data_IF_740920509607
#
_entry.id   IF_740920509607
#
_cell.length_a   1.000
_cell.length_b   1.000
_cell.length_c   1.000
_cell.angle_alpha   90.00
_cell.angle_beta   90.00
_cell.angle_gamma   90.00
#
_symmetry.space_group_name_H-M   'P 1'
#
loop_
_entity.id
_entity.type
_entity.pdbx_description
1 polymer ?
#
# COMPACT_ATOMS: atom_id res chain seq x y z
N UNK A 1 4.55 -38.96 4.36
CA UNK A 1 5.90 -40.14 3.98
C UNK A 1 5.88 -40.57 5.60
N UNK A 2 5.44 -41.98 6.18
CA UNK A 2 5.67 -41.64 7.84
C UNK A 2 6.82 -41.90 8.07
N UNK A 3 7.65 -41.22 8.58
CA UNK A 3 8.86 -41.17 9.80
C UNK A 3 9.46 -39.98 8.83
N UNK A 4 9.29 -39.31 8.20
CA UNK A 4 9.88 -38.31 7.76
C UNK A 4 9.94 -36.96 8.15
N UNK A 5 11.27 -36.53 8.83
CA UNK A 5 11.18 -35.34 9.95
C UNK A 5 12.18 -34.00 8.66
N UNK A 6 11.98 -32.91 8.53
CA UNK A 6 12.92 -32.66 7.22
C UNK A 6 11.80 -31.40 7.06
N UNK A 7 12.38 -30.31 5.94
CA UNK A 7 11.89 -28.96 5.01
C UNK A 7 11.82 -29.41 3.62
N UNK A 8 10.82 -29.00 2.80
CA UNK A 8 11.34 -29.54 1.58
C UNK A 8 10.53 -28.11 1.26
N UNK A 9 11.63 -26.90 0.56
CA UNK A 9 11.32 -25.86 0.00
C UNK A 9 10.82 -26.25 -1.61
N UNK A 10 9.02 -25.33 -1.51
CA UNK A 10 8.66 -24.76 -2.47
C UNK A 10 8.58 -24.15 -3.37
N UNK A 11 8.70 -23.80 -4.86
CA UNK A 11 8.72 -22.42 -4.96
C UNK A 11 7.47 -22.59 -6.74
N UNK A 12 7.09 -21.29 -6.78
CA UNK A 12 5.83 -21.16 -7.80
C UNK A 12 6.47 -21.03 -9.07
N UNK A 13 8.06 -20.61 -9.35
CA UNK A 13 8.65 -20.66 -10.79
C UNK A 13 9.61 -19.66 -11.23
N UNK A 14 10.17 -18.99 -11.98
CA UNK A 14 11.01 -18.30 -12.25
C UNK A 14 11.29 -16.75 -11.05
N UNK A 15 9.89 -16.62 -10.60
CA UNK A 15 9.90 -15.14 -9.79
C UNK A 15 10.42 -15.53 -8.50
N UNK A 16 10.58 -16.59 -7.35
CA UNK A 16 10.75 -17.13 -6.32
C UNK A 16 12.05 -18.11 -6.42
N UNK A 17 13.30 -17.48 -7.63
CA UNK A 17 14.16 -17.69 -7.62
C UNK A 17 15.71 -18.35 -6.39
N UNK A 18 15.82 -16.68 -6.72
CA UNK A 18 16.60 -16.09 -5.12
C UNK A 18 15.93 -17.01 -3.81
N UNK A 19 14.51 -16.75 -3.48
CA UNK A 19 14.13 -17.21 -2.55
C UNK A 19 14.35 -18.78 -2.25
N UNK A 20 13.80 -19.57 -3.30
CA UNK A 20 14.08 -21.26 -3.18
C UNK A 20 15.22 -21.18 -2.76
N UNK A 21 16.15 -20.83 -3.53
CA UNK A 21 18.06 -21.22 -2.44
C UNK A 21 18.38 -20.66 -1.18
N UNK A 22 17.87 -19.15 -0.93
CA UNK A 22 17.55 -18.88 0.51
C UNK A 22 17.20 -19.42 1.53
N UNK A 23 16.10 -20.27 1.68
CA UNK A 23 15.56 -20.84 1.96
C UNK A 23 15.43 -22.19 2.21
N UNK A 24 16.70 -22.73 0.97
CA UNK A 24 16.50 -24.11 0.86
C UNK A 24 18.10 -24.38 1.61
N UNK A 25 18.98 -23.19 1.63
CA UNK A 25 20.07 -22.97 2.60
C UNK A 25 20.20 -22.87 3.64
N UNK A 26 18.54 -22.14 4.80
CA UNK A 26 18.43 -21.86 5.80
C UNK A 26 17.55 -22.80 6.31
N UNK A 27 16.93 -23.63 5.54
CA UNK A 27 16.18 -24.96 6.13
C UNK A 27 17.00 -26.06 6.58
N UNK A 28 18.44 -26.06 5.48
CA UNK A 28 19.43 -27.43 5.74
C UNK A 28 20.54 -26.46 6.80
N UNK A 29 20.65 -25.50 7.10
CA UNK A 29 21.55 -24.56 7.95
C UNK A 29 20.59 -23.56 8.40
N UNK A 30 20.43 -23.19 9.28
CA UNK A 30 19.42 -21.74 9.92
C UNK A 30 20.21 -20.99 10.57
N UNK A 31 22.40 -21.05 10.76
CA UNK A 31 22.64 -20.11 10.96
C UNK A 31 23.92 -19.76 9.77
N UNK A 32 23.06 -19.95 8.19
CA UNK A 32 23.78 -19.92 7.64
C UNK A 32 24.18 -18.00 7.10
N UNK A 33 25.16 -18.02 6.89
CA UNK A 33 25.60 -16.31 6.54
C UNK A 33 25.15 -15.36 5.26
N UNK A 34 23.68 -15.36 5.21
CA UNK A 34 23.22 -14.59 4.21
C UNK A 34 24.45 -13.68 3.17
N UNK A 35 25.29 -12.97 3.64
CA UNK A 35 25.74 -12.22 2.56
C UNK A 35 26.93 -13.08 1.57
N UNK A 36 27.02 -14.07 2.41
CA UNK A 36 28.05 -14.97 1.96
C UNK A 36 27.29 -15.85 0.79
N UNK A 37 26.33 -16.21 1.29
CA UNK A 37 25.23 -16.90 0.28
C UNK A 37 24.78 -16.35 -0.85
N UNK A 38 24.29 -15.12 -0.44
CA UNK A 38 24.05 -14.16 -1.77
C UNK A 38 25.07 -13.96 -3.02
N UNK A 39 26.36 -13.34 -1.74
CA UNK A 39 27.86 -13.92 -3.15
C UNK A 39 28.05 -14.84 -3.78
N UNK A 40 27.85 -16.21 -3.12
CA UNK A 40 28.46 -17.56 -3.86
C UNK A 40 27.18 -17.45 -5.14
N UNK A 41 25.60 -16.99 -4.68
CA UNK A 41 24.42 -16.83 -5.89
C UNK A 41 24.93 -15.87 -6.88
N UNK A 42 25.85 -14.72 -6.41
CA UNK A 42 25.82 -13.75 -7.89
C UNK A 42 26.96 -14.55 -8.71
N UNK A 43 28.20 -14.70 -7.32
CA UNK A 43 29.29 -15.47 -8.59
C UNK A 43 28.85 -16.70 -9.46
N UNK A 44 28.19 -17.85 -8.64
CA UNK A 44 27.58 -19.18 -9.95
C UNK A 44 26.52 -18.57 -11.08
N UNK A 45 25.43 -17.58 -10.45
CA UNK A 45 24.27 -17.49 -11.72
C UNK A 45 24.74 -16.83 -12.25
N UNK A 46 25.35 -15.61 -12.14
CA UNK A 46 25.27 -14.11 -13.36
C UNK A 46 27.13 -14.27 -13.26
N UNK A 47 27.69 -13.75 -12.34
CA UNK A 47 29.16 -12.96 -13.37
C UNK A 47 30.25 -13.63 -11.77
N UNK A 48 31.50 -14.60 -11.62
CA UNK A 48 32.41 -14.27 -10.94
C UNK A 48 32.98 -13.39 -11.05
N UNK A 49 33.32 -12.81 -9.77
CA UNK A 49 33.79 -11.32 -9.58
C UNK A 49 32.76 -10.16 -9.26
N UNK A 50 31.60 -10.35 -9.69
CA UNK A 50 30.62 -9.28 -9.42
C UNK A 50 29.79 -10.12 -7.82
N UNK A 51 30.16 -11.11 -7.23
CA UNK A 51 29.35 -11.62 -6.43
C UNK A 51 28.80 -10.65 -4.90
N UNK A 52 29.74 -10.29 -4.23
CA UNK A 52 29.61 -9.20 -3.20
C UNK A 52 28.86 -8.01 -3.63
N UNK A 53 28.57 -7.20 -5.32
CA UNK A 53 28.33 -6.17 -5.56
C UNK A 53 26.60 -6.79 -6.00
N UNK A 54 26.62 -7.89 -6.56
CA UNK A 54 25.23 -8.48 -6.38
C UNK A 54 24.55 -8.89 -5.11
N UNK A 55 25.30 -9.25 -4.10
CA UNK A 55 24.62 -9.14 -2.81
C UNK A 55 24.25 -8.13 -2.46
N UNK A 56 24.96 -7.27 -2.45
CA UNK A 56 24.60 -5.52 -2.21
C UNK A 56 23.33 -5.08 -2.61
N UNK A 57 23.60 -5.47 -3.74
CA UNK A 57 22.04 -5.04 -4.90
C UNK A 57 20.94 -5.62 -4.16
N UNK A 58 21.05 -7.13 -4.81
CA UNK A 58 19.75 -7.41 -3.73
C UNK A 58 19.53 -7.37 -2.61
N UNK A 59 20.45 -7.03 -1.18
CA UNK A 59 19.80 -6.39 -0.36
C UNK A 59 19.18 -4.71 -0.66
N UNK A 60 19.75 -4.34 -1.46
CA UNK A 60 19.38 -3.27 -1.37
C UNK A 60 17.69 -3.13 -2.17
N UNK A 61 17.34 -4.24 -3.11
CA UNK A 61 15.78 -4.28 -3.38
C UNK A 61 15.16 -4.59 -1.69
N UNK A 62 15.24 -5.82 -1.07
CA UNK A 62 14.81 -5.91 0.13
C UNK A 62 14.39 -4.15 1.12
N UNK A 63 15.74 -3.73 1.01
CA UNK A 63 15.70 -2.18 1.75
C UNK A 63 14.72 -1.32 1.03
N UNK A 64 14.43 -1.17 -0.13
CA UNK A 64 13.39 -0.30 -1.03
C UNK A 64 11.83 -0.71 -0.63
N UNK A 65 11.08 -1.99 0.29
CA UNK A 65 10.42 -2.23 0.46
C UNK A 65 10.62 -1.65 2.30
N UNK A 66 11.40 -1.17 2.81
CA UNK A 66 11.53 -0.79 3.96
C UNK A 66 10.66 1.16 4.83
N UNK A 67 9.63 1.09 5.06
CA UNK A 67 9.18 2.39 5.37
C UNK A 67 8.15 3.07 4.02
N UNK A 68 7.74 4.07 3.89
CA UNK A 68 7.17 4.40 2.83
C UNK A 68 7.82 4.99 1.51
N UNK A 69 7.35 4.83 0.76
CA UNK A 69 8.00 4.94 -0.88
C UNK A 69 8.90 6.17 -1.24
N UNK A 70 7.83 7.12 -1.03
CA UNK A 70 7.75 8.40 -1.20
C UNK A 70 9.34 9.03 -0.42
N UNK A 71 9.63 8.91 0.87
CA UNK A 71 10.63 8.97 1.07
C UNK A 71 11.77 8.15 1.72
N UNK A 72 11.41 7.28 1.32
CA UNK A 72 12.88 5.88 1.36
C UNK A 72 13.68 7.04 0.22
N UNK A 73 14.97 7.15 1.16
CA UNK A 73 16.58 7.44 0.69
C UNK A 73 17.05 6.33 -0.06
N UNK A 74 16.96 5.04 0.05
CA UNK A 74 17.60 3.55 -0.37
C UNK A 74 17.46 3.82 -2.09
N UNK A 75 16.48 3.69 -2.43
CA UNK A 75 15.86 3.74 -3.94
C UNK A 75 16.69 4.07 -4.94
N UNK A 76 17.40 5.33 -4.56
CA UNK A 76 17.81 5.78 -5.89
C UNK A 76 19.26 4.93 -5.40
N UNK A 77 19.81 5.25 -4.46
CA UNK A 77 21.23 4.06 -4.18
C UNK A 77 21.37 2.94 -4.60
N UNK A 78 20.26 2.21 -4.47
CA UNK A 78 19.81 0.71 -5.44
C UNK A 78 19.90 0.64 -6.55
N UNK A 79 18.74 1.69 -7.24
CA UNK A 79 19.02 1.63 -8.79
C UNK A 79 20.70 2.18 -9.32
N UNK A 80 21.36 2.74 -8.51
CA UNK A 80 22.60 3.09 -8.96
C UNK A 80 23.61 1.66 -8.87
N UNK A 81 23.22 1.19 -8.06
CA UNK A 81 24.24 0.16 -7.98
C UNK A 81 24.02 -0.75 -8.94
N UNK A 82 22.67 -1.15 -9.81
CA UNK A 82 22.47 -1.98 -10.77
C UNK A 82 23.02 -1.51 -11.76
N UNK A 83 22.72 -0.68 -12.32
CA UNK A 83 23.26 0.46 -13.24
C UNK A 83 24.67 0.59 -13.47
N UNK A 84 25.58 0.26 -12.50
CA UNK A 84 27.27 0.20 -12.32
C UNK A 84 27.14 -1.23 -12.96
N UNK A 85 26.29 -2.13 -12.52
CA UNK A 85 26.72 -3.18 -13.01
C UNK A 85 25.97 -3.32 -13.96
N UNK A 86 25.30 -3.28 -15.06
CA UNK A 86 24.77 -3.08 -15.95
C UNK A 86 25.78 -2.36 -16.96
N UNK A 87 26.36 -1.30 -16.54
CA UNK A 87 27.54 -0.59 -17.67
C UNK A 87 28.70 -1.29 -17.68
N UNK A 88 29.05 -1.81 -16.49
CA UNK A 88 30.05 -2.84 -16.33
C UNK A 88 30.33 -4.31 -17.27
N UNK A 89 28.89 -5.08 -17.17
CA UNK A 89 28.86 -6.57 -17.81
C UNK A 89 27.41 -6.38 -18.51
N UNK A 90 27.61 -5.25 -19.74
CA UNK A 90 26.12 -5.35 -20.36
C UNK A 90 25.82 -6.85 -20.73
N UNK A 91 26.15 -7.73 -21.17
CA UNK A 91 25.95 -8.70 -22.06
C UNK A 91 25.53 -9.49 -20.74
N UNK A 92 25.27 -9.50 -19.35
CA UNK A 92 24.25 -9.69 -18.50
C UNK A 92 22.96 -9.17 -18.89
N UNK A 93 22.83 -8.37 -19.14
CA UNK A 93 21.44 -7.73 -19.24
C UNK A 93 20.36 -8.53 -20.73
N UNK A 94 21.37 -9.44 -21.34
CA UNK A 94 20.96 -9.77 -22.60
C UNK A 94 20.72 -11.14 -22.07
N UNK A 95 21.28 -12.25 -21.52
CA UNK A 95 21.49 -13.11 -21.67
C UNK A 95 21.59 -13.81 -19.91
N UNK A 96 20.85 -13.15 -18.74
CA UNK A 96 20.78 -13.45 -17.84
C UNK A 96 19.59 -12.88 -17.08
N UNK A 97 18.80 -13.68 -17.43
CA UNK A 97 17.34 -13.41 -16.92
C UNK A 97 17.08 -13.54 -15.19
N UNK A 98 18.26 -13.72 -14.38
CA UNK A 98 18.30 -13.51 -12.52
C UNK A 98 18.77 -11.81 -12.77
N UNK A 99 19.79 -11.73 -13.39
CA UNK A 99 19.87 -10.02 -13.52
C UNK A 99 19.07 -9.51 -13.64
N UNK A 100 18.70 -9.80 -14.99
CA UNK A 100 17.20 -8.60 -15.53
C UNK A 100 16.90 -8.79 -14.30
N UNK A 101 15.85 -9.54 -14.15
CA UNK A 101 14.48 -9.20 -12.90
C UNK A 101 15.18 -8.51 -11.69
N UNK A 102 16.98 -8.90 -11.39
CA UNK A 102 16.89 -7.88 -10.34
C UNK A 102 17.50 -6.28 -10.95
N UNK A 103 17.37 -5.88 -11.76
CA UNK A 103 17.97 -4.67 -12.67
C UNK A 103 16.30 -4.46 -13.09
N UNK A 104 15.68 -5.12 -13.72
CA UNK A 104 14.34 -4.78 -13.69
C UNK A 104 13.43 -4.07 -12.40
N UNK A 105 13.37 -4.98 -11.35
CA UNK A 105 13.17 -4.28 -10.06
C UNK A 105 13.53 -3.20 -9.73
N UNK A 106 14.91 -2.96 -9.82
CA UNK A 106 15.55 -1.57 -8.80
C UNK A 106 14.94 0.26 -10.34
N UNK A 107 14.89 -0.28 -11.46
CA UNK A 107 14.04 0.57 -12.24
C UNK A 107 12.84 0.68 -11.56
N UNK A 108 11.99 -0.16 -11.40
CA UNK A 108 10.79 -0.20 -11.19
C UNK A 108 10.51 0.43 -9.88
N UNK A 109 10.61 0.06 -9.13
CA UNK A 109 10.87 0.96 -7.30
C UNK A 109 11.34 2.23 -7.80
N UNK A 110 12.31 2.57 -8.37
CA UNK A 110 12.66 3.79 -8.82
C UNK A 110 11.66 4.88 -9.31
N UNK A 111 10.96 4.28 -10.69
CA UNK A 111 10.15 4.58 -11.28
C UNK A 111 8.90 5.36 -10.49
N UNK A 112 8.34 4.22 -10.05
CA UNK A 112 7.02 4.19 -9.43
C UNK A 112 7.55 5.34 -8.03
N UNK A 113 8.20 5.28 -7.56
CA UNK A 113 8.65 6.33 -6.18
C UNK A 113 8.72 7.88 -7.28
N UNK A 114 9.33 8.10 -7.87
CA UNK A 114 9.24 9.50 -8.80
C UNK A 114 7.93 9.62 -9.39
N UNK A 115 7.05 8.77 -9.99
CA UNK A 115 5.40 8.76 -9.82
C UNK A 115 4.92 9.41 -8.75
N UNK A 116 5.35 8.73 -7.65
CA UNK A 116 4.31 8.49 -6.49
C UNK A 116 4.73 10.23 -5.84
N UNK A 117 5.74 10.46 -5.76
CA UNK A 117 6.53 11.96 -5.33
C UNK A 117 5.71 13.01 -6.62
N UNK A 118 5.77 13.03 -7.51
CA UNK A 118 5.18 14.04 -8.22
C UNK A 118 3.77 13.89 -8.31
N UNK A 119 2.71 12.66 -8.46
CA UNK A 119 1.36 12.07 -8.13
C UNK A 119 0.48 13.36 -6.75
N UNK A 120 1.47 12.75 -6.00
CA UNK A 120 1.28 13.29 -4.12
C UNK A 120 1.08 14.73 -4.32
N UNK A 121 2.30 15.34 -4.72
CA UNK A 121 2.77 17.04 -4.87
C UNK A 121 1.62 17.35 -5.61
N UNK A 122 0.86 16.57 -7.45
CA UNK A 122 -0.45 17.47 -7.31
C UNK A 122 -1.85 17.11 -6.40
N UNK A 123 -1.54 16.30 -5.90
CA UNK A 123 -3.05 16.28 -5.10
C UNK A 123 -3.07 16.80 -4.10
N UNK A 124 -1.74 17.43 -3.25
CA UNK A 124 -1.84 18.31 -2.53
C UNK A 124 -2.48 19.90 -3.01
N UNK A 125 -2.06 20.11 -4.42
CA UNK A 125 -2.32 20.76 -5.17
C UNK A 125 -3.78 21.17 -5.71
N UNK A 126 -4.28 20.43 -6.01
CA UNK A 126 -5.75 20.43 -5.75
C UNK A 126 -6.58 20.25 -4.63
N UNK A 127 -6.21 19.71 -3.27
CA UNK A 127 -6.55 20.23 -2.37
C UNK A 127 -6.38 21.35 -1.57
N UNK A 128 -5.25 22.03 -2.00
CA UNK A 128 -5.09 23.51 -1.66
C UNK A 128 -5.85 24.31 -2.40
N UNK A 129 -6.24 24.19 -3.01
CA UNK A 129 -6.48 24.99 -4.39
C UNK A 129 -8.61 24.54 -4.10
N UNK A 130 -9.09 23.68 -3.60
CA UNK A 130 -10.06 23.05 -2.78
C UNK A 130 -10.44 24.28 -1.77
N UNK A 131 -9.67 24.15 -0.63
CA UNK A 131 -9.47 24.87 0.61
C UNK A 131 -9.53 26.18 0.22
N UNK A 132 -9.11 27.01 -0.83
CA UNK A 132 -8.52 28.56 -1.31
C UNK A 132 -10.16 28.68 -1.73
N UNK A 133 -10.87 27.80 -2.27
CA UNK A 133 -12.10 28.52 -3.06
C UNK A 133 -13.02 28.89 -2.25
N UNK A 134 -13.93 30.06 -2.52
CA UNK A 134 -14.30 30.77 -2.07
C UNK A 134 -16.61 30.45 -2.76
N UNK A 135 -17.19 30.94 -2.39
CA UNK A 135 -18.31 30.25 -2.31
C UNK A 135 -18.93 31.72 -3.47
N UNK A 136 -19.43 31.47 -4.80
CA UNK A 136 -20.27 32.71 -5.46
C UNK A 136 -21.46 32.96 -5.68
N UNK A 137 -22.40 33.31 -5.37
CA UNK A 137 -23.57 33.55 -5.27
C UNK A 137 -24.75 33.66 -6.43
N UNK A 138 -23.63 33.96 -7.68
CA UNK A 138 -24.58 34.62 -8.80
C UNK A 138 -24.27 34.16 -10.23
N UNK A 139 -22.65 33.82 -10.49
CA UNK A 139 -22.69 33.66 -11.87
C UNK A 139 -23.32 31.93 -12.12
N UNK A 140 -23.36 31.40 -13.38
CA UNK A 140 -24.08 30.22 -14.06
C UNK A 140 -22.41 29.33 -14.11
N UNK A 141 -21.59 29.77 -13.59
CA UNK A 141 -20.49 28.88 -13.33
C UNK A 141 -20.20 29.27 -11.34
N UNK A 142 -21.04 28.60 -10.85
CA UNK A 142 -20.06 28.71 -9.21
C UNK A 142 -19.05 28.70 -9.03
N UNK A 143 -18.89 29.33 -8.13
CA UNK A 143 -17.37 28.63 -7.56
C UNK A 143 -16.92 27.71 -7.51
N UNK A 144 -17.17 26.41 -6.60
CA UNK A 144 -17.48 25.10 -6.75
C UNK A 144 -16.99 24.61 -8.28
N UNK A 145 -18.09 24.97 -9.55
CA UNK A 145 -17.58 24.26 -10.88
C UNK A 145 -16.60 24.86 -11.47
N UNK A 146 -16.10 26.35 -11.51
CA UNK A 146 -14.88 26.62 -11.85
C UNK A 146 -13.41 25.45 -10.98
N UNK A 147 -13.84 25.95 -9.32
CA UNK A 147 -12.70 24.87 -8.93
C UNK A 147 -12.68 23.53 -9.42
N UNK A 148 -13.34 22.91 -9.17
CA UNK A 148 -13.78 21.64 -9.97
C UNK A 148 -12.86 21.18 -11.52
N UNK A 149 -13.57 22.44 -12.09
CA UNK A 149 -12.58 22.39 -13.32
C UNK A 149 -11.16 23.07 -13.64
N UNK A 150 -10.87 24.04 -12.55
CA UNK A 150 -9.32 24.26 -12.33
C UNK A 150 -8.49 22.45 -12.00
N UNK A 151 -9.33 22.09 -10.39
CA UNK A 151 -8.52 20.91 -10.35
C UNK A 151 -8.52 19.94 -11.35
N UNK A 152 -9.22 19.65 -12.03
CA UNK A 152 -9.51 18.42 -13.10
C UNK A 152 -8.34 18.68 -14.24
N UNK A 153 -7.73 20.00 -14.33
CA UNK A 153 -6.65 20.48 -15.27
C UNK A 153 -5.48 20.27 -14.63
N UNK A 154 -5.29 20.54 -13.67
CA UNK A 154 -3.61 19.42 -12.54
C UNK A 154 -3.98 18.48 -12.28
N UNK A 155 -4.98 17.25 -12.13
CA UNK A 155 -5.00 15.97 -11.96
C UNK A 155 -4.59 15.36 -13.67
N UNK A 156 -4.99 16.17 -14.20
CA UNK A 156 -4.70 15.88 -15.84
C UNK A 156 -2.99 15.86 -15.86
N UNK A 157 -2.12 16.96 -15.37
CA UNK A 157 -1.15 17.60 -15.88
C UNK A 157 -0.35 15.92 -15.46
N UNK A 158 -0.53 14.50 -14.27
CA UNK A 158 -0.20 13.82 -13.87
C UNK A 158 0.20 12.79 -15.15
N UNK A 159 -0.99 12.93 -16.21
CA UNK A 159 -0.58 12.19 -17.39
C UNK A 159 0.14 12.83 -18.86
N UNK A 160 0.42 13.91 -18.14
CA UNK A 160 0.80 14.83 -19.66
C UNK A 160 2.51 14.89 -19.23
N UNK A 161 2.87 15.02 -18.31
CA UNK A 161 4.12 15.17 -17.75
C UNK A 161 4.73 13.51 -17.54
N UNK A 162 5.92 13.49 -18.70
CA UNK A 162 6.68 12.01 -18.97
C UNK A 162 7.82 12.18 -17.88
N UNK A 163 7.15 12.09 -16.95
CA UNK A 163 8.38 11.70 -15.65
C UNK A 163 9.42 10.13 -15.69
N UNK A 164 10.59 10.41 -15.96
CA UNK A 164 11.79 9.63 -16.00
C UNK A 164 11.52 8.85 -17.29
N UNK A 165 11.27 9.75 -18.38
CA UNK A 165 10.91 8.64 -19.67
C UNK A 165 11.61 7.38 -20.35
N UNK A 166 13.34 7.92 -19.89
CA UNK A 166 14.08 6.76 -20.15
C UNK A 166 14.26 5.72 -19.57
N UNK A 167 13.57 5.72 -17.91
CA UNK A 167 13.54 4.90 -17.45
C UNK A 167 11.95 3.98 -17.42
N UNK A 168 11.21 4.62 -18.15
CA UNK A 168 10.33 4.54 -18.31
C UNK A 168 10.55 2.93 -19.30
N UNK A 169 10.77 3.54 -20.70
CA UNK A 169 11.56 2.84 -21.82
C UNK A 169 12.19 1.90 -21.35
N UNK A 170 13.28 1.67 -20.67
CA UNK A 170 14.32 0.53 -20.04
C UNK A 170 13.46 -0.46 -19.55
N UNK A 171 12.30 0.42 -18.35
CA UNK A 171 11.64 -1.25 -17.42
C UNK A 171 11.08 -2.08 -19.10
N UNK A 172 10.22 -0.84 -20.34
CA UNK A 172 9.34 -2.36 -20.90
C UNK A 172 10.45 -2.84 -21.93
N UNK A 173 11.90 -2.03 -22.18
CA UNK A 173 12.74 -2.94 -22.57
C UNK A 173 13.38 -4.14 -21.99
N UNK A 174 13.42 -3.85 -20.91
CA UNK A 174 13.79 -5.29 -20.01
C UNK A 174 12.74 -6.11 -19.71
N UNK A 175 11.56 -6.12 -19.86
CA UNK A 175 10.20 -6.63 -19.53
C UNK A 175 9.99 -7.13 -21.22
N UNK A 176 10.28 -6.78 -22.15
CA UNK A 176 10.59 -7.34 -23.32
C UNK A 176 11.75 -8.84 -23.07
N UNK A 177 12.77 -8.23 -22.92
CA UNK A 177 14.04 -8.91 -22.60
C UNK A 177 13.55 -10.06 -21.87
N UNK A 178 13.27 -10.28 -20.82
CA UNK A 178 12.76 -11.03 -19.55
C UNK A 178 11.96 -12.20 -20.15
N UNK A 179 10.63 -11.58 -20.79
CA UNK A 179 10.03 -12.35 -21.45
C UNK A 179 10.29 -13.48 -22.83
N UNK A 180 11.40 -12.79 -24.19
CA UNK A 180 12.01 -13.68 -24.35
C UNK A 180 12.90 -14.60 -23.85
N UNK A 181 14.00 -14.70 -22.37
CA UNK A 181 14.36 -15.16 -22.06
C UNK A 181 14.28 -16.61 -21.46
N UNK A 182 12.69 -16.33 -20.56
CA UNK A 182 12.18 -16.85 -19.74
C UNK A 182 10.97 -16.72 -19.79
N UNK A 183 9.91 -16.38 -20.94
CA UNK A 183 8.56 -16.44 -20.73
C UNK A 183 7.76 -15.92 -20.00
N UNK A 184 8.33 -14.84 -18.74
CA UNK A 184 7.28 -14.18 -18.06
C UNK A 184 6.99 -13.38 -18.52
N UNK A 185 5.28 -13.31 -18.14
CA UNK A 185 4.28 -12.75 -18.52
C UNK A 185 4.53 -11.32 -17.74
N UNK A 186 5.12 -10.03 -18.31
CA UNK A 186 5.19 -9.13 -17.62
C UNK A 186 3.71 -8.10 -18.12
N UNK A 187 2.89 -8.53 -19.04
CA UNK A 187 1.95 -8.08 -19.38
C UNK A 187 0.58 -8.86 -20.41
N UNK A 188 -0.56 -8.19 -20.18
CA UNK A 188 -1.59 -9.30 -21.15
C UNK A 188 -1.11 -8.66 -22.36
N UNK A 189 -1.47 -7.56 -23.00
CA UNK A 189 -1.11 -7.55 -24.85
C UNK A 189 0.52 -7.93 -24.98
N UNK A 190 1.38 -7.14 -24.00
CA UNK A 190 2.40 -7.22 -24.94
C UNK A 190 2.99 -9.20 -24.78
N UNK A 191 2.85 -9.43 -23.62
CA UNK A 191 3.32 -10.56 -23.41
C UNK A 191 2.34 -11.91 -23.10
N UNK A 192 1.08 -12.02 -23.39
CA UNK A 192 0.25 -12.47 -23.30
C UNK A 192 -0.35 -13.40 -21.87
N UNK A 193 -0.06 -12.88 -20.81
CA UNK A 193 -0.32 -13.11 -19.65
C UNK A 193 -1.95 -12.97 -19.48
N UNK A 194 -2.30 -13.77 -18.98
CA UNK A 194 -4.24 -14.17 -18.80
C UNK A 194 -4.99 -12.97 -18.50
N UNK A 195 -4.77 -11.86 -17.28
CA UNK A 195 -5.15 -11.20 -16.55
C UNK A 195 -4.61 -10.13 -16.08
N UNK A 196 -4.54 -9.25 -15.71
CA UNK A 196 -3.92 -8.25 -14.83
C UNK A 196 -3.63 -8.00 -13.55
N UNK A 197 -4.17 -9.45 -12.82
CA UNK A 197 -4.00 -9.80 -11.76
C UNK A 197 -3.02 -10.67 -11.12
N UNK A 198 -2.10 -11.09 -12.90
CA UNK A 198 -1.31 -12.25 -12.72
C UNK A 198 0.26 -12.06 -12.67
N UNK A 199 0.55 -10.94 -12.38
CA UNK A 199 1.96 -9.82 -11.85
C UNK A 199 2.07 -9.11 -13.69
N UNK A 200 1.23 -8.50 -14.22
CA UNK A 200 1.33 -7.81 -15.08
C UNK A 200 2.16 -6.10 -15.29
N UNK A 201 3.31 -6.26 -14.14
CA UNK A 201 3.59 -5.21 -13.89
C UNK A 201 3.77 -3.95 -14.68
N UNK A 202 3.98 -4.20 -16.28
CA UNK A 202 4.01 -3.30 -17.30
C UNK A 202 2.62 -2.54 -17.54
N UNK A 203 1.37 -3.04 -17.49
CA UNK A 203 0.52 -2.66 -17.27
C UNK A 203 0.11 -1.89 -16.53
N UNK A 204 0.31 -2.03 -15.30
CA UNK A 204 0.30 -1.37 -13.96
C UNK A 204 1.11 -0.42 -13.72
N UNK A 205 2.16 -0.17 -14.26
CA UNK A 205 2.85 0.77 -13.84
C UNK A 205 2.91 2.03 -14.28
N UNK A 206 1.65 2.48 -14.65
CA UNK A 206 1.24 3.48 -15.29
C UNK A 206 0.13 4.21 -14.37
N UNK A 207 -0.74 3.05 -13.47
CA UNK A 207 -1.76 3.26 -12.94
C UNK A 207 -1.75 4.36 -11.72
N UNK A 208 -2.42 5.49 -10.86
CA UNK A 208 -2.35 6.36 -10.53
C UNK A 208 -1.97 6.12 -9.21
N UNK A 209 -1.27 6.35 -8.06
CA UNK A 209 -0.54 6.34 -6.66
C UNK A 209 -0.85 7.28 -5.98
N UNK A 210 -1.97 7.62 -6.19
CA UNK A 210 -2.41 8.92 -5.30
C UNK A 210 -4.17 9.07 -5.30
N UNK A 211 -5.04 9.78 -4.50
CA UNK A 211 -6.56 9.79 -4.80
C UNK A 211 -6.94 10.08 -5.99
N UNK A 212 -6.32 10.80 -7.20
CA UNK A 212 -6.79 10.51 -8.38
C UNK A 212 -8.44 10.41 -9.01
N UNK A 213 -8.34 8.95 -8.79
CA UNK A 213 -9.50 8.60 -9.40
C UNK A 213 -10.70 8.79 -8.30
N UNK A 214 -10.55 8.74 -7.20
CA UNK A 214 -11.29 9.16 -5.67
C UNK A 214 -11.87 10.28 -6.19
N UNK A 215 -11.30 11.40 -6.22
CA UNK A 215 -11.28 13.12 -6.33
C UNK A 215 -11.97 13.16 -7.87
N UNK A 216 -11.82 12.61 -8.57
CA UNK A 216 -13.04 12.73 -9.87
C UNK A 216 -14.04 12.37 -9.71
N UNK A 217 -14.19 10.65 -9.39
CA UNK A 217 -15.31 10.53 -9.19
C UNK A 217 -16.54 11.42 -8.14
N UNK A 218 -15.97 11.57 -6.78
CA UNK A 218 -16.15 12.70 -6.15
C UNK A 218 -16.78 14.42 -6.94
N UNK A 219 -15.76 14.31 -7.68
CA UNK A 219 -15.92 15.58 -8.74
C UNK A 219 -17.53 15.37 -9.60
N UNK A 220 -17.90 14.25 -10.35
CA UNK A 220 -18.91 13.71 -11.23
C UNK A 220 -19.65 14.28 -10.14
N UNK A 221 -20.05 13.30 -8.55
CA UNK A 221 -21.29 13.38 -8.06
C UNK A 221 -21.64 14.96 -7.23
N UNK A 222 -20.50 15.49 -7.43
CA UNK A 222 -20.75 17.06 -6.68
C UNK A 222 -21.42 18.03 -7.77
N UNK A 223 -21.10 17.74 -9.09
CA UNK A 223 -21.79 18.55 -10.07
C UNK A 223 -23.02 18.41 -10.31
N UNK A 224 -23.65 17.32 -9.97
CA UNK A 224 -24.67 17.11 -9.74
C UNK A 224 -25.54 17.70 -8.16
N UNK A 225 -25.80 17.98 -7.85
CA UNK A 225 -25.89 18.54 -6.58
C UNK A 225 -26.02 19.91 -7.28
N UNK A 226 -27.53 20.19 -6.77
CA UNK A 226 -28.14 21.13 -7.24
C UNK A 226 -27.70 23.27 -6.89
N UNK A 227 -27.31 22.92 -5.07
CA UNK A 227 -27.33 24.31 -4.45
C UNK A 227 -25.52 24.13 -4.78
N UNK A 228 -25.10 25.76 -5.05
CA UNK A 228 -23.86 25.81 -4.65
C UNK A 228 -23.28 25.73 -3.36
N UNK A 229 -24.40 25.46 -2.09
CA UNK A 229 -23.95 25.58 -0.53
C UNK A 229 -23.44 23.36 -0.80
N UNK A 230 -24.35 23.15 -1.43
CA UNK A 230 -24.39 21.66 -0.91
C UNK A 230 -23.03 21.12 -1.94
N UNK A 231 -22.77 21.71 -2.97
CA UNK A 231 -21.42 21.48 -3.93
C UNK A 231 -19.68 22.11 -2.93
N UNK A 232 -20.37 23.10 -2.19
CA UNK A 232 -19.23 23.60 -1.51
C UNK A 232 -18.92 22.40 -0.04
N UNK A 233 -19.79 22.72 0.28
CA UNK A 233 -19.58 21.37 1.57
C UNK A 233 -18.68 20.45 1.00
N UNK A 234 -19.83 19.57 -0.16
CA UNK A 234 -19.21 17.92 -0.45
C UNK A 234 -17.42 18.36 -1.31
N UNK A 235 -17.14 19.50 -1.32
CA UNK A 235 -15.56 19.93 -1.95
C UNK A 235 -15.11 20.12 -0.25
N UNK A 236 -15.47 20.96 0.25
CA UNK A 236 -14.79 21.20 1.47
C UNK A 236 -14.33 19.50 2.37
N UNK A 237 -15.46 18.63 2.16
CA UNK A 237 -15.21 17.09 2.85
C UNK A 237 -14.34 16.44 1.67
N UNK A 238 -13.85 16.61 0.85
CA UNK A 238 -13.29 16.13 0.16
C UNK A 238 -11.79 16.70 0.46
N UNK A 239 -11.34 17.89 0.57
CA UNK A 239 -10.57 18.38 1.12
C UNK A 239 -9.72 18.44 2.57
N UNK A 240 -10.94 17.87 3.62
CA UNK A 240 -10.80 17.94 5.50
C UNK A 240 -11.50 16.35 5.45
N UNK A 241 -10.77 15.48 4.16
CA UNK A 241 -10.96 14.10 4.38
C UNK A 241 -10.68 13.57 5.68
N UNK A 242 -9.68 13.58 6.46
CA UNK A 242 -8.58 12.90 7.25
C UNK A 242 -9.08 13.47 8.49
N UNK A 243 -9.06 15.38 8.36
CA UNK A 243 -9.31 15.86 9.63
C UNK A 243 -10.85 16.38 9.25
N UNK A 244 -12.31 15.67 9.38
CA UNK A 244 -13.16 16.26 9.16
C UNK A 244 -13.64 17.00 10.13
N UNK A 245 -12.95 17.07 11.75
CA UNK A 245 -13.02 18.02 12.53
C UNK A 245 -12.08 18.34 13.12
N UNK A 246 -11.41 19.55 13.71
CA UNK A 246 -10.33 20.16 14.59
C UNK A 246 -10.44 18.54 15.42
N UNK A 247 -8.95 18.51 15.40
CA UNK A 247 -8.32 17.69 16.73
C UNK A 247 -8.91 16.10 16.57
N UNK A 248 -9.25 15.51 15.32
CA UNK A 248 -9.23 14.06 14.50
C UNK A 248 -8.28 14.00 14.67
N UNK A 249 -8.28 12.11 15.17
CA UNK A 249 -6.86 11.47 15.13
C UNK A 249 -7.05 10.49 14.00
N UNK A 250 -6.67 10.55 12.99
CA UNK A 250 -6.70 9.95 11.52
C UNK A 250 -5.50 9.07 11.65
N UNK A 251 -5.92 7.10 11.26
CA UNK A 251 -4.39 6.62 10.61
C UNK A 251 -5.41 6.05 9.61
N UNK A 252 -4.43 5.91 8.39
CA UNK A 252 -4.21 5.22 6.89
C UNK A 252 -3.73 3.93 6.90
N UNK A 253 -4.11 2.47 7.52
CA UNK A 253 -3.53 1.09 7.60
C UNK A 253 -3.03 0.28 6.74
N UNK A 254 -3.28 1.04 5.49
CA UNK A 254 -2.95 0.31 4.62
C UNK A 254 -0.95 1.34 4.51
N UNK A 255 -0.69 2.41 5.01
CA UNK A 255 0.85 3.51 4.76
C UNK A 255 1.17 2.72 6.01
N UNK A 256 3.02 2.56 5.97
CA UNK A 256 3.66 2.09 7.37
C UNK A 256 3.87 3.67 7.82
N UNK A 257 3.93 4.86 7.16
CA UNK A 257 4.24 6.32 7.87
C UNK A 257 2.77 6.83 7.95
N UNK A 258 1.83 6.28 8.31
CA UNK A 258 -0.07 6.92 8.34
C UNK A 258 -0.76 6.02 9.99
N UNK A 259 0.31 5.02 10.09
CA UNK A 259 -0.66 4.29 10.88
C UNK A 259 0.19 4.07 12.30
N UNK A 260 0.07 5.87 13.08
CA UNK A 260 0.74 5.95 14.24
C UNK A 260 0.05 5.35 15.78
N UNK A 261 -1.24 5.16 15.50
CA UNK A 261 -2.02 4.42 16.75
C UNK A 261 -1.95 2.72 16.24
N UNK A 262 -0.80 2.41 15.31
CA UNK A 262 -1.08 0.83 15.36
C UNK A 262 -0.70 0.07 16.11
N UNK A 263 -0.61 -0.72 17.69
CA UNK A 263 0.45 -1.73 18.01
C UNK A 263 0.44 -2.89 17.52
N UNK A 264 1.71 -3.14 16.28
CA UNK A 264 2.79 -3.58 15.81
C UNK A 264 2.88 -5.06 16.99
N UNK A 265 2.51 -6.12 16.85
CA UNK A 265 2.96 -7.25 17.73
C UNK A 265 4.91 -6.90 17.74
N UNK A 266 5.30 -6.74 18.95
CA UNK A 266 6.78 -7.14 18.81
C UNK A 266 7.42 -8.01 19.69
N UNK A 267 8.24 -8.96 19.72
CA UNK A 267 8.84 -9.93 20.43
C UNK A 267 9.33 -10.58 19.29
N UNK A 268 10.41 -12.09 20.63
CA UNK A 268 11.16 -12.46 19.97
C UNK A 268 11.09 -13.64 18.92
N UNK A 269 9.67 -13.88 18.64
CA UNK A 269 9.70 -15.18 17.94
C UNK A 269 8.29 -14.72 17.43
N UNK A 270 8.32 -13.28 16.36
CA UNK A 270 7.81 -13.29 14.96
C UNK A 270 7.43 -15.01 14.23
N UNK A 271 6.72 -15.73 14.34
CA UNK A 271 6.91 -16.63 13.28
C UNK A 271 6.63 -16.21 11.65
N UNK A 272 7.64 -16.70 10.99
CA UNK A 272 7.02 -15.16 9.58
C UNK A 272 5.99 -15.63 9.31
N UNK A 273 5.16 -16.62 9.65
CA UNK A 273 3.56 -16.48 9.28
C UNK A 273 3.13 -14.99 10.29
N UNK A 274 3.71 -14.81 11.43
CA UNK A 274 3.21 -13.52 12.17
C UNK A 274 3.11 -11.99 11.17
N UNK A 275 4.27 -12.44 10.26
CA UNK A 275 4.43 -10.56 9.52
C UNK A 275 3.66 -10.81 8.08
N UNK A 276 2.85 -12.31 7.73
CA UNK A 276 1.82 -12.33 6.94
C UNK A 276 0.14 -11.84 7.36
N UNK A 277 -0.12 -11.57 8.09
CA UNK A 277 -1.45 -11.55 9.04
C UNK A 277 -1.57 -10.33 9.34
N UNK A 278 -0.85 -9.00 9.55
CA UNK A 278 -0.90 -7.46 9.65
C UNK A 278 0.15 -7.19 8.29
N UNK A 279 -0.23 -7.75 6.80
CA UNK A 279 -0.15 -7.23 5.68
C UNK A 279 -1.00 -6.21 5.33
N UNK A 280 -0.07 -5.15 4.73
CA UNK A 280 -1.10 -3.54 3.53
C UNK A 280 -2.04 -5.41 2.46
N UNK A 281 -2.29 -5.32 2.32
CA UNK A 281 -3.44 -6.41 1.27
C UNK A 281 -4.23 -5.24 0.71
N UNK A 282 -3.69 -5.16 -0.58
CA UNK A 282 -4.96 -4.97 -2.14
C UNK A 282 -6.11 -5.22 -2.12
N UNK A 283 -7.21 -5.13 -1.68
CA UNK A 283 -8.71 -4.69 -1.88
C UNK A 283 -9.02 -4.98 -3.14
N UNK A 284 -8.22 -4.67 -4.01
CA UNK A 284 -8.69 -4.57 -5.29
C UNK A 284 -8.60 -5.53 -6.44
N UNK A 285 -8.89 -6.42 -7.00
CA UNK A 285 -8.93 -6.96 -8.01
C UNK A 285 -8.67 -6.62 -9.52
N UNK A 286 -9.59 -5.26 -9.39
CA UNK A 286 -9.44 -4.59 -10.81
C UNK A 286 -8.99 -3.28 -10.63
N UNK A 287 -7.72 -3.02 -10.17
CA UNK A 287 -7.35 -2.00 -9.84
C UNK A 287 -7.56 -0.37 -11.16
N UNK A 288 -7.66 -0.76 -12.02
CA UNK A 288 -8.27 0.23 -13.22
C UNK A 288 -10.07 0.99 -13.17
N UNK A 289 -10.96 0.16 -12.57
CA UNK A 289 -12.28 0.09 -12.54
C UNK A 289 -12.38 0.74 -10.44
N UNK A 290 -11.17 0.38 -9.98
CA UNK A 290 -11.62 0.82 -8.39
C UNK A 290 -11.37 2.54 -8.27
N UNK A 291 -12.46 3.16 -8.05
CA UNK A 291 -12.62 4.38 -7.32
C UNK A 291 -12.90 5.01 -5.80
N UNK A 292 -12.19 3.82 -5.14
CA UNK A 292 -12.19 4.19 -4.06
C UNK A 292 -11.49 4.79 -3.93
N UNK A 293 -11.17 5.78 -2.58
CA UNK A 293 -10.05 6.45 -1.73
C UNK A 293 -8.71 4.98 -1.83
N UNK A 294 -7.71 5.73 -2.22
CA UNK A 294 -6.57 4.74 -1.99
C UNK A 294 -6.20 4.22 -0.71
N UNK A 295 -6.46 4.80 0.13
CA UNK A 295 -6.50 4.27 1.84
C UNK A 295 -7.74 3.11 1.62
N UNK A 296 -8.69 3.26 0.99
CA UNK A 296 -9.59 2.00 1.04
C UNK A 296 -9.16 1.16 0.51
N UNK A 297 -8.53 0.78 -0.59
CA UNK A 297 -7.73 -0.34 -1.48
C UNK A 297 -7.06 -1.39 -0.62
N UNK A 298 -6.36 -0.68 0.56
CA UNK A 298 -5.38 -1.15 0.95
C UNK A 298 -5.43 -0.90 2.88
N UNK A 299 -4.78 -1.95 3.73
CA UNK A 299 -5.43 -1.73 5.12
C UNK A 299 -4.67 -3.11 5.45
N UNK A 300 -4.66 -2.77 6.77
CA UNK A 300 -4.92 -3.77 7.74
C UNK A 300 -5.37 -5.51 7.81
N UNK A 301 -5.00 -6.90 7.13
CA UNK A 301 -5.55 -7.78 7.50
C UNK A 301 -5.96 -8.36 8.96
N UNK A 302 -7.18 -8.75 9.48
CA UNK A 302 -6.85 -9.52 10.90
C UNK A 302 -7.47 -11.06 10.12
N UNK A 303 -6.92 -12.01 10.39
CA UNK A 303 -7.94 -13.63 10.07
C UNK A 303 -6.68 -14.83 11.06
N UNK A 304 -8.17 -15.25 11.35
CA UNK A 304 -7.39 -16.68 12.36
C UNK A 304 -6.94 -17.41 11.40
N UNK A 305 -5.62 -16.97 11.06
CA UNK A 305 -4.66 -18.80 10.64
C UNK A 305 -4.52 -19.55 11.86
N UNK A 306 -4.24 -20.85 11.01
CA UNK A 306 -3.46 -22.14 11.81
C UNK A 306 -3.05 -22.28 13.62
N UNK A 307 -4.27 -21.52 13.94
CA UNK A 307 -4.64 -21.76 15.17
C UNK A 307 -4.53 -20.66 17.04
N UNK A 308 -4.50 -19.16 15.96
CA UNK A 308 -4.62 -18.03 17.06
C UNK A 308 -5.49 -17.50 16.93
N UNK A 309 -6.24 -16.68 17.50
CA UNK A 309 -7.53 -15.77 17.90
C UNK A 309 -6.06 -14.06 17.71
N UNK A 310 -6.32 -13.94 16.21
CA UNK A 310 -5.84 -12.65 16.28
C UNK A 310 -6.75 -12.01 16.03
N UNK A 311 -5.81 -10.09 16.71
CA UNK A 311 -6.39 -9.24 16.94
C UNK A 311 -5.83 -7.65 16.85
N UNK A 312 -6.30 -6.43 16.25
CA UNK A 312 -5.87 -6.02 15.65
C UNK A 312 -5.90 -4.63 16.60
N UNK A 313 -5.20 -3.86 17.39
CA UNK A 313 -4.87 -3.22 18.64
C UNK A 313 -4.63 -2.05 17.59
N UNK A 314 -5.17 -0.94 17.97
CA UNK A 314 -4.59 0.79 18.46
C UNK A 314 -4.50 0.96 19.65
N UNK A 315 -3.60 2.16 19.60
CA UNK A 315 -3.59 2.45 21.08
C UNK A 315 -3.12 4.09 20.83
N UNK A 316 -4.43 5.38 21.42
CA UNK A 316 -4.11 6.38 21.61
C UNK A 316 -3.80 7.25 23.17
N UNK A 317 -2.65 7.51 23.39
CA UNK A 317 -2.05 7.76 24.10
C UNK A 317 -2.32 9.06 24.81
N UNK A 318 -2.94 10.27 23.91
CA UNK A 318 -3.05 12.04 24.26
C UNK A 318 -3.83 12.37 23.91
N UNK A 319 -5.14 11.68 25.17
CA UNK A 319 -6.53 12.54 24.50
C UNK A 319 -7.21 13.60 24.49
N UNK A 320 -7.93 14.34 24.63
CA UNK A 320 -8.29 15.79 25.66
C UNK A 320 -9.62 15.19 26.91
N UNK A 321 -9.22 15.05 27.58
CA UNK A 321 -9.85 14.68 28.72
C UNK A 321 -11.38 15.81 28.72
N UNK A 322 -11.69 17.04 28.22
CA UNK A 322 -12.86 17.44 28.31
C UNK A 322 -13.72 17.02 27.08
N UNK A 323 -13.56 16.33 26.00
CA UNK A 323 -13.69 15.81 25.12
C UNK A 323 -14.31 14.45 25.18
N UNK A 324 -15.75 13.92 24.55
CA UNK A 324 -16.36 13.23 24.20
C UNK A 324 -15.67 12.83 22.41
N UNK A 325 -15.72 11.17 22.94
CA UNK A 325 -15.06 10.29 21.22
C UNK A 325 -16.09 10.08 20.50
N UNK A 326 -15.98 9.79 19.38
CA UNK A 326 -16.67 8.57 18.62
C UNK A 326 -15.70 8.02 17.30
N UNK A 327 -15.46 6.65 17.26
CA UNK A 327 -14.69 6.03 15.75
C UNK A 327 -15.03 5.80 15.19
N UNK A 328 -15.25 6.46 13.63
CA UNK A 328 -15.21 6.08 12.78
C UNK A 328 -14.32 5.32 12.34
N UNK A 329 -14.90 3.76 11.34
CA UNK A 329 -13.64 2.58 10.98
C UNK A 329 -14.09 2.47 9.18
N UNK A 330 -13.51 2.32 8.68
CA UNK A 330 -13.64 1.61 7.41
C UNK A 330 -13.46 -0.42 7.62
N UNK A 331 -14.14 -1.11 7.39
CA UNK A 331 -14.38 -2.33 7.20
C UNK A 331 -14.44 -2.99 5.89
N UNK A 332 -13.24 -3.83 5.48
CA UNK A 332 -13.81 -5.13 4.48
C UNK A 332 -14.26 -6.37 5.51
N UNK A 333 -15.02 -7.13 5.43
CA UNK A 333 -15.66 -8.54 5.58
C UNK A 333 -15.70 -9.41 4.74
N UNK A 334 -14.89 -10.35 5.35
CA UNK A 334 -15.49 -11.61 4.42
C UNK A 334 -16.73 -12.00 4.59
N UNK A 335 -17.70 -12.59 3.41
CA UNK A 335 -19.04 -12.80 3.99
C UNK A 335 -19.58 -13.94 4.95
N UNK A 336 -19.05 -14.63 5.60
CA UNK A 336 -18.48 -15.83 6.69
C UNK A 336 -17.85 -14.90 7.87
N UNK A 337 -17.50 -13.64 7.78
CA UNK A 337 -16.52 -13.03 9.05
C UNK A 337 -17.41 -12.25 9.90
N UNK A 338 -17.44 -13.03 11.33
CA UNK A 338 -17.59 -12.08 12.36
C UNK A 338 -16.90 -11.93 13.42
N UNK A 339 -16.93 -10.68 13.84
CA UNK A 339 -15.65 -10.06 14.53
C UNK A 339 -16.63 -9.65 15.65
N UNK A 340 -16.24 -8.48 17.16
CA UNK A 340 -16.54 -8.07 17.94
C UNK A 340 -15.45 -7.02 17.91
N UNK A 341 -15.75 -5.95 18.13
CA UNK A 341 -14.68 -4.37 18.93
C UNK A 341 -15.10 -3.48 20.17
N UNK A 342 -13.95 -3.78 20.62
CA UNK A 342 -13.34 -3.64 22.20
C UNK A 342 -12.86 -2.04 22.29
N UNK A 343 -13.08 -1.56 22.93
CA UNK A 343 -12.25 -0.26 23.93
C UNK A 343 -12.43 -0.08 25.25
N UNK A 344 -11.26 -0.51 25.66
CA UNK A 344 -10.12 -1.12 27.09
C UNK A 344 -11.08 -2.04 27.39
N UNK A 345 -11.33 -3.24 26.57
CA UNK A 345 -11.68 -4.38 26.76
C UNK A 345 -13.52 -4.66 27.78
N UNK A 346 -13.64 -3.38 27.05
CA UNK A 346 -15.17 -3.52 27.24
C UNK A 346 -15.55 -3.35 25.36
N UNK A 347 -16.70 -4.39 25.55
CA UNK A 347 -17.39 -4.74 24.19
C UNK A 347 -18.19 -3.45 23.66
N UNK A 348 -18.28 -3.27 22.31
CA UNK A 348 -18.71 -2.02 22.11
C UNK A 348 -19.29 -1.99 20.85
N UNK A 349 -20.88 -1.74 20.73
CA UNK A 349 -21.44 -2.52 19.07
C UNK A 349 -21.50 -0.81 18.25
N UNK A 350 -21.55 -1.45 17.17
CA UNK A 350 -21.60 0.14 15.91
C UNK A 350 -23.25 0.54 15.96
N UNK A 351 -22.92 1.34 16.16
CA UNK A 351 -24.28 2.32 15.43
C UNK A 351 -24.66 2.22 14.25
N UNK A 352 -25.96 1.76 14.34
CA UNK A 352 -26.80 1.31 13.22
C UNK A 352 -26.92 -0.03 12.56
N UNK A 353 -27.12 -0.64 11.35
CA UNK A 353 -26.85 -1.98 10.92
C UNK A 353 -25.71 -2.19 10.43
N UNK A 354 -25.35 -3.66 11.03
CA UNK A 354 -23.79 -3.56 10.28
C UNK A 354 -23.75 -3.50 8.68
N UNK A 355 -22.76 -2.67 8.59
CA UNK A 355 -22.27 -2.28 6.96
C UNK A 355 -22.33 -2.75 6.60
N UNK A 356 -22.26 -3.01 4.81
CA UNK A 356 -21.96 -3.75 3.87
C UNK A 356 -20.10 -4.00 3.91
N UNK A 357 -19.96 -4.43 3.05
CA UNK A 357 -18.80 -4.79 2.61
C UNK A 357 -17.88 -3.63 1.98
N UNK A 358 -16.73 -2.95 2.82
CA UNK A 358 -16.15 -1.99 2.53
C UNK A 358 -16.98 -0.47 3.25
N UNK A 359 -17.94 -0.55 3.94
CA UNK A 359 -18.94 0.37 4.49
C UNK A 359 -18.38 1.51 5.78
N UNK A 360 -17.83 2.34 6.38
CA UNK A 360 -17.30 3.01 7.25
C UNK A 360 -18.67 2.50 8.41
N UNK A 361 -17.97 2.01 9.89
CA UNK A 361 -18.62 1.72 10.93
C UNK A 361 -18.50 2.67 11.82
N UNK A 362 -19.46 3.00 12.68
CA UNK A 362 -19.48 4.39 13.62
C UNK A 362 -19.65 3.81 14.94
N UNK A 363 -18.61 4.06 15.77
CA UNK A 363 -18.71 3.70 17.08
C UNK A 363 -19.09 5.09 18.06
N UNK A 364 -19.39 4.83 19.34
CA UNK A 364 -19.62 5.72 20.26
C UNK A 364 -18.80 5.57 21.40
N UNK A 365 -17.83 6.49 21.81
CA UNK A 365 -16.91 5.60 22.88
C UNK A 365 -17.79 6.08 24.22
N UNK A 366 -18.09 5.71 25.21
CA UNK A 366 -17.73 5.89 26.77
C UNK A 366 -16.87 6.80 27.34
N UNK A 367 -17.58 7.89 27.43
CA UNK A 367 -16.76 9.00 28.36
C UNK A 367 -15.86 8.02 29.03
N UNK A 368 -15.76 7.03 29.61
CA UNK A 368 -15.13 6.91 31.32
C UNK A 368 -13.96 5.87 30.89
N UNK A 369 -14.50 5.75 29.69
CA UNK A 369 -13.03 4.57 29.06
C UNK A 369 -11.88 5.51 27.83
N UNK A 370 -12.29 6.90 28.32
CA UNK A 370 -11.51 8.31 27.86
C UNK A 370 -11.07 9.14 29.43
N UNK A 371 -11.31 8.60 30.48
CA UNK A 371 -11.36 9.56 31.37
C UNK A 371 -9.51 9.80 31.95
N UNK A 372 -8.94 8.90 31.81
CA UNK A 372 -7.71 8.79 31.52
C UNK A 372 -6.71 9.85 30.98
N UNK A 373 -7.45 10.03 29.85
CA UNK A 373 -6.48 10.30 28.67
C UNK A 373 -5.51 9.44 27.21
N UNK A 374 -6.09 8.05 27.69
CA UNK A 374 -5.85 6.93 26.84
C UNK A 374 -6.95 6.58 26.46
N UNK A 375 -6.65 5.10 25.40
CA UNK A 375 -7.82 4.93 24.64
C UNK A 375 -7.13 3.98 23.96
N UNK A 376 -7.11 2.05 24.41
CA UNK A 376 -7.28 1.28 23.60
C UNK A 376 -8.46 0.60 22.93
N UNK A 377 -8.09 0.41 21.43
CA UNK A 377 -9.10 -0.06 20.54
C UNK A 377 -8.88 -1.43 20.27
N UNK A 378 -9.60 -2.69 19.82
CA UNK A 378 -9.69 -3.43 19.52
C UNK A 378 -10.30 -4.72 18.25
N UNK A 379 -10.22 -4.59 17.67
CA UNK A 379 -10.75 -5.73 16.63
C UNK A 379 -10.71 -7.43 16.71
N UNK A 380 -11.21 -8.25 17.16
CA UNK A 380 -11.23 -9.42 17.81
C UNK A 380 -12.60 -10.34 16.68
N UNK A 381 -11.44 -11.08 15.62
CA UNK A 381 -12.14 -12.11 14.70
C UNK A 381 -12.55 -13.25 15.46
N UNK A 382 -13.98 -13.39 15.46
CA UNK A 382 -14.83 -14.45 16.47
C UNK A 382 -14.76 -15.67 15.69
N UNK A 383 -15.09 -15.94 14.67
CA UNK A 383 -15.28 -16.63 13.32
C UNK A 383 -15.03 -16.54 11.86
N UNK A 384 -14.97 -16.88 10.81
CA UNK A 384 -14.93 -17.01 9.51
C UNK A 384 -13.16 -16.47 8.88
N UNK A 385 -13.36 -16.14 7.79
CA UNK A 385 -11.73 -16.10 6.87
C UNK A 385 -11.08 -14.89 7.44
N UNK A 386 -11.96 -13.54 8.13
CA UNK A 386 -10.93 -12.33 8.95
C UNK A 386 -11.89 -10.95 8.07
N UNK A 387 -11.50 -10.10 8.55
CA UNK A 387 -11.62 -8.21 7.99
C UNK A 387 -10.38 -7.74 7.98
N UNK A 388 -10.46 -6.64 7.21
CA UNK A 388 -9.83 -5.44 7.04
C UNK A 388 -9.88 -4.40 8.03
N UNK A 389 -9.34 -3.87 7.91
CA UNK A 389 -9.36 -2.25 8.74
C UNK A 389 -8.15 -1.39 7.68
N UNK A 390 -9.04 -0.50 7.21
CA UNK A 390 -8.07 0.58 6.08
C UNK A 390 -8.26 1.84 6.70
N UNK A 391 -8.60 2.22 7.61
CA UNK A 391 -8.65 3.92 8.03
C UNK A 391 -9.33 3.25 9.31
N UNK A 392 -8.85 4.40 10.33
CA UNK A 392 -9.31 5.04 11.60
C UNK A 392 -10.02 6.38 11.46
N UNK A 393 -10.73 6.61 12.00
CA UNK A 393 -11.18 8.01 12.74
C UNK A 393 -11.12 8.50 13.68
N UNK A 394 -10.72 8.63 15.02
CA UNK A 394 -10.98 9.00 16.49
C UNK A 394 -11.46 10.25 16.81
N UNK A 395 -12.46 10.93 16.03
CA UNK A 395 -13.50 12.33 16.60
C UNK A 395 -13.57 13.23 17.32
N UNK A 396 -13.36 13.98 18.14
CA UNK A 396 -13.63 14.51 19.30
C UNK A 396 -15.31 15.52 18.74
N UNK A 397 -15.61 15.51 19.73
CA UNK A 397 -17.31 15.89 19.78
C UNK A 397 -17.56 16.93 21.32
N UNK A 398 -18.01 17.06 21.22
CA UNK A 398 -18.42 18.90 21.88
C UNK A 398 -19.33 18.15 23.39
#
# INVERSE_FOLDING_TARGET
VPHTVGAITYSDGVNDDLNKILWSALAWNPDTNLTKLLTQYGNYFMKSGLGPKIAEGLYGLERNWEGPLDTNPNVLGTLRIWQEMEEIEPELVEKNWRFEQGLFRAYYDFYVRQRLVHESQIEKEVIDRILSTKPRAHDLAGGSVSAIYDCRLLLRMADLELIEEQVRRKLFFLGDQIFENIGSQLSVMRHGAGDYDRGTMLDTVDHPLNNRLWIENRFDEIEQLESEEDRMTALLEIANYEEPKPGTLYDDLGHPGRELHLIRPVGESIEPADQWTLKDEIQSWEPYLDTRRYSQQDGIGCFPRWSRDWELNLFYPTLDLEKSYMLRATIHKDEDSRYAFYADGQEIKPMGPPASLGETEIYKIPNDLTSDGELKIQWKVERGPGIHVTETWLIPQD
#
